data_IF_782214659830
#
_entry.id   IF_782214659830
#
_cell.length_a   1.000
_cell.length_b   1.000
_cell.length_c   1.000
_cell.angle_alpha   90.00
_cell.angle_beta   90.00
_cell.angle_gamma   90.00
#
_symmetry.space_group_name_H-M   'P 1'
#
loop_
_entity.id
_entity.type
_entity.pdbx_description
1 polymer ?
#
# COMPACT_ATOMS: atom_id res chain seq x y z
N UNK A 1 -18.26 33.26 -21.46
CA UNK A 1 -17.06 32.99 -20.48
C UNK A 1 -17.40 32.11 -19.63
N UNK A 2 -17.23 31.03 -19.84
CA UNK A 2 -16.68 30.03 -18.56
C UNK A 2 -15.93 29.18 -18.10
N UNK A 3 -15.09 29.03 -17.56
CA UNK A 3 -14.08 28.30 -17.02
C UNK A 3 -15.32 27.65 -15.58
N UNK A 4 -15.14 26.50 -15.85
CA UNK A 4 -13.74 25.04 -15.17
C UNK A 4 -13.59 24.35 -15.32
N UNK A 5 -12.06 23.57 -15.04
CA UNK A 5 -12.35 22.85 -13.83
C UNK A 5 -10.49 22.00 -14.09
N UNK A 6 -10.31 22.76 -12.70
CA UNK A 6 -8.90 22.44 -12.67
C UNK A 6 -8.69 20.69 -12.17
N UNK A 7 -8.48 19.88 -13.54
CA UNK A 7 -8.01 18.40 -13.01
C UNK A 7 -6.89 18.56 -12.10
N UNK A 8 -7.12 18.20 -11.26
CA UNK A 8 -5.63 17.68 -10.25
C UNK A 8 -5.21 16.38 -10.88
N UNK A 9 -3.93 16.12 -11.30
CA UNK A 9 -3.56 14.79 -12.03
C UNK A 9 -3.49 13.83 -10.72
N UNK A 10 -4.14 13.14 -11.39
CA UNK A 10 -4.07 11.54 -9.90
C UNK A 10 -2.42 11.21 -10.15
N UNK A 11 -1.38 11.60 -8.58
CA UNK A 11 -0.35 11.35 -9.14
C UNK A 11 -0.39 9.63 -9.77
N UNK A 12 -0.68 9.07 -9.21
CA UNK A 12 -0.25 7.22 -9.37
C UNK A 12 -1.92 6.76 -10.30
N UNK A 13 -1.11 6.01 -11.26
CA UNK A 13 -2.03 5.16 -12.27
C UNK A 13 -2.40 4.18 -11.78
N UNK A 14 -3.79 3.44 -10.73
CA UNK A 14 -3.82 2.18 -10.05
C UNK A 14 -4.35 1.31 -11.32
N UNK A 15 -2.90 0.75 -11.60
CA UNK A 15 -3.82 -1.24 -12.58
C UNK A 15 -4.23 -1.86 -12.02
N UNK A 16 -5.56 -2.41 -12.15
CA UNK A 16 -5.73 -3.59 -11.83
C UNK A 16 -4.74 -4.70 -12.01
N UNK A 17 -4.06 -4.79 -11.05
CA UNK A 17 -3.53 -6.41 -11.26
C UNK A 17 -3.07 -7.19 -10.39
N UNK A 18 -4.06 -8.60 -11.51
CA UNK A 18 -4.03 -9.68 -10.75
C UNK A 18 -2.55 -10.35 -10.63
N UNK A 19 -1.95 -9.88 -9.66
CA UNK A 19 -0.37 -10.24 -9.61
C UNK A 19 -0.39 -10.92 -8.25
N UNK A 20 0.24 -12.15 -8.55
CA UNK A 20 0.77 -12.82 -7.08
C UNK A 20 1.69 -11.52 -6.52
N UNK A 21 1.17 -12.23 -4.82
CA UNK A 21 2.54 -11.56 -3.92
C UNK A 21 3.01 -12.13 -2.93
N UNK A 22 3.90 -11.72 -2.34
CA UNK A 22 4.02 -12.90 -1.09
C UNK A 22 4.77 -11.96 -0.31
N UNK A 23 4.29 -12.02 0.85
CA UNK A 23 4.27 -11.47 1.96
C UNK A 23 5.30 -12.29 3.31
N UNK A 24 6.73 -11.26 3.35
CA UNK A 24 7.49 -11.78 3.89
C UNK A 24 7.73 -11.47 4.96
N UNK A 25 7.37 -11.81 5.68
CA UNK A 25 7.92 -11.37 7.59
C UNK A 25 8.86 -11.97 7.88
N UNK A 26 9.46 -11.23 9.06
CA UNK A 26 10.83 -11.41 9.69
C UNK A 26 11.31 -12.40 10.67
N UNK A 27 9.68 -13.63 10.64
CA UNK A 27 10.63 -14.84 10.90
C UNK A 27 10.76 -15.69 9.65
N UNK A 28 11.03 -15.45 8.31
CA UNK A 28 11.08 -15.96 7.23
C UNK A 28 9.99 -16.45 6.95
N UNK A 29 8.49 -16.25 7.35
CA UNK A 29 7.30 -16.97 6.94
C UNK A 29 6.97 -16.26 5.61
N UNK A 30 6.63 -16.80 4.73
CA UNK A 30 6.08 -16.46 3.22
C UNK A 30 4.47 -16.87 3.61
N UNK A 31 4.25 -15.93 3.17
CA UNK A 31 2.40 -15.97 2.65
C UNK A 31 1.98 -15.61 1.33
N UNK A 32 1.65 -16.76 0.48
CA UNK A 32 0.97 -16.03 -0.97
C UNK A 32 -0.33 -14.91 -0.82
N UNK A 33 -0.50 -13.94 -1.37
CA UNK A 33 -1.36 -13.23 -1.14
C UNK A 33 -1.50 -12.25 -2.79
N UNK A 34 -2.62 -12.32 -2.76
CA UNK A 34 -3.20 -11.47 -4.34
C UNK A 34 -3.17 -9.91 -4.13
N UNK A 35 -2.30 -9.84 -4.66
CA UNK A 35 -2.71 -7.88 -5.09
C UNK A 35 -3.92 -7.57 -5.32
N UNK A 36 -4.70 -6.82 -4.61
CA UNK A 36 -6.15 -6.74 -5.33
C UNK A 36 -5.82 -5.22 -6.13
N UNK A 37 -5.10 -4.33 -5.54
CA UNK A 37 -4.96 -2.54 -6.03
C UNK A 37 -3.59 -2.42 -5.74
N UNK A 38 -2.95 -2.02 -6.46
CA UNK A 38 -1.51 -1.46 -6.54
C UNK A 38 -1.49 0.41 -6.68
N UNK A 39 -1.04 0.90 -5.96
CA UNK A 39 -0.44 2.63 -6.31
C UNK A 39 0.77 2.68 -5.99
N UNK A 40 1.12 3.74 -6.72
CA UNK A 40 2.81 3.85 -6.17
C UNK A 40 2.75 4.21 -4.69
N UNK A 41 2.08 4.66 -3.74
CA UNK A 41 2.30 5.04 -2.38
C UNK A 41 1.95 3.39 -1.58
N UNK A 42 1.13 2.94 -1.74
CA UNK A 42 0.47 1.27 -1.07
C UNK A 42 -0.21 0.64 -1.79
N UNK A 43 -0.86 -0.50 -1.13
CA UNK A 43 -1.32 -1.71 -1.87
C UNK A 43 -2.29 -2.25 -0.97
N UNK A 44 -3.40 -2.51 -1.30
CA UNK A 44 -4.28 -3.64 -1.19
C UNK A 44 -4.35 -4.97 -1.75
N UNK A 45 -3.95 -5.69 -0.73
CA UNK A 45 -3.89 -7.25 -0.87
C UNK A 45 -4.74 -8.24 -0.66
N UNK A 46 -5.09 -9.00 -1.08
CA UNK A 46 -6.20 -10.31 -0.35
C UNK A 46 -5.52 -11.46 0.08
N UNK A 47 -5.54 -11.67 1.35
CA UNK A 47 -4.87 -13.04 1.87
C UNK A 47 -5.19 -14.15 1.39
N UNK A 48 -5.28 -14.98 1.41
CA UNK A 48 -5.52 -16.74 0.57
C UNK A 48 -5.96 -17.38 2.06
N UNK A 49 -5.75 -17.07 2.91
CA UNK A 49 -6.12 -17.89 4.45
C UNK A 49 -5.65 -16.51 5.58
N UNK A 50 -6.85 -15.98 6.09
CA UNK A 50 -7.02 -14.94 7.23
C UNK A 50 -5.81 -15.07 8.36
N UNK A 51 -4.80 -14.38 8.57
CA UNK A 51 -4.01 -14.32 9.30
C UNK A 51 -3.61 -12.62 9.91
N UNK A 52 -3.07 -12.89 11.13
CA UNK A 52 -2.80 -11.17 11.42
C UNK A 52 -1.65 -11.13 11.14
N UNK A 53 -1.28 -9.98 10.04
CA UNK A 53 0.21 -9.78 9.82
C UNK A 53 0.60 -8.41 10.11
N UNK A 54 2.11 -8.56 10.54
CA UNK A 54 2.77 -7.83 11.43
C UNK A 54 2.57 -6.46 10.95
N UNK A 55 2.91 -5.00 11.71
CA UNK A 55 2.59 -3.42 11.25
C UNK A 55 4.10 -3.77 10.29
N UNK A 56 4.69 -4.28 10.01
CA UNK A 56 5.89 -4.39 9.53
C UNK A 56 6.19 -5.55 8.38
N UNK A 57 6.20 -5.38 7.00
CA UNK A 57 6.54 -6.99 6.54
C UNK A 57 7.09 -6.22 4.99
N UNK A 58 7.61 -7.01 4.76
CA UNK A 58 8.45 -6.80 2.92
C UNK A 58 7.29 -7.64 2.51
N UNK A 59 6.84 -7.06 1.11
CA UNK A 59 6.15 -7.31 -0.20
C UNK A 59 7.36 -8.11 -1.20
N UNK A 60 7.15 -9.20 -1.29
CA UNK A 60 7.25 -9.20 -3.02
C UNK A 60 6.64 -9.47 -4.08
N UNK A 61 6.64 -8.94 -4.95
CA UNK A 61 5.54 -8.69 -6.00
C UNK A 61 5.74 -9.37 -7.22
N UNK A 62 5.12 -10.72 -7.75
CA UNK A 62 6.48 -11.42 -8.77
C UNK A 62 5.43 -10.47 -9.92
N UNK A 63 6.50 -10.06 -10.80
CA UNK A 63 5.80 -9.31 -12.47
C UNK A 63 6.33 -10.47 -13.23
N UNK A 64 4.87 -10.78 -13.62
CA UNK A 64 5.07 -12.16 -14.64
C UNK A 64 5.95 -11.70 -16.15
N UNK A 65 6.04 -10.49 -16.36
CA UNK A 65 6.59 -9.72 -17.38
C UNK A 65 7.84 -9.38 -17.44
N UNK A 66 8.60 -9.67 -16.02
CA UNK A 66 9.81 -9.31 -15.73
C UNK A 66 10.63 -10.32 -15.63
N UNK A 67 10.26 -11.53 -14.66
CA UNK A 67 10.07 -12.61 -14.21
C UNK A 67 10.88 -12.49 -12.89
N UNK A 68 11.62 -11.29 -12.57
CA UNK A 68 12.19 -10.86 -11.24
C UNK A 68 10.89 -10.13 -9.85
N UNK A 69 11.26 -10.89 -9.48
CA UNK A 69 10.46 -10.78 -7.92
C UNK A 69 10.87 -9.38 -7.14
N UNK A 70 10.07 -8.43 -6.88
CA UNK A 70 10.09 -7.00 -6.67
C UNK A 70 9.84 -7.06 -5.13
N UNK A 71 10.89 -6.87 -4.05
CA UNK A 71 10.58 -6.28 -2.59
C UNK A 71 10.66 -5.08 -2.35
N UNK A 72 9.23 -4.71 -1.67
CA UNK A 72 9.21 -3.71 -1.06
C UNK A 72 8.67 -3.63 0.46
N UNK A 73 9.40 -3.03 1.62
CA UNK A 73 9.27 -2.57 2.66
C UNK A 73 7.65 -2.15 2.85
N UNK A 74 6.88 -2.62 3.64
CA UNK A 74 5.32 -2.21 3.40
C UNK A 74 4.59 -1.70 5.11
N UNK A 75 4.25 -0.72 5.64
CA UNK A 75 3.56 -0.63 6.74
C UNK A 75 1.90 -1.34 6.95
N UNK A 76 1.48 -2.37 7.56
CA UNK A 76 0.33 -2.24 7.75
C UNK A 76 -0.94 -1.02 8.27
N UNK A 77 -1.59 -0.25 7.36
CA UNK A 77 -2.09 0.55 8.08
C UNK A 77 -3.97 -0.05 8.36
N UNK A 78 -4.23 -0.76 7.64
CA UNK A 78 -5.57 -1.16 8.22
C UNK A 78 -5.59 -3.33 7.23
N UNK A 79 -6.43 -3.27 8.31
CA UNK A 79 -6.40 -4.89 7.81
C UNK A 79 -8.41 -5.57 8.17
N UNK A 80 -8.85 -5.91 7.83
CA UNK A 80 -10.31 -6.41 7.60
C UNK A 80 -10.61 -8.03 6.95
N UNK A 81 -10.35 -8.81 7.99
CA UNK A 81 -10.21 -9.89 8.14
C UNK A 81 -9.29 -10.50 7.00
N UNK A 82 -9.46 -11.12 5.77
CA UNK A 82 -8.82 -11.36 4.33
C UNK A 82 -8.30 -10.18 3.98
N UNK A 83 -8.77 -8.84 3.89
CA UNK A 83 -7.97 -7.89 3.17
C UNK A 83 -7.54 -7.05 3.81
N UNK A 84 -5.62 -7.09 3.47
CA UNK A 84 -4.98 -6.09 3.96
C UNK A 84 -4.78 -4.89 3.30
N UNK A 85 -4.92 -3.67 3.85
CA UNK A 85 -4.05 -2.47 3.25
C UNK A 85 -3.00 -1.94 3.99
N UNK A 86 -1.78 -2.30 3.14
CA UNK A 86 -0.60 -1.37 3.44
C UNK A 86 -0.10 -0.28 2.67
N UNK A 87 0.87 0.55 3.30
CA UNK A 87 1.84 1.80 2.49
C UNK A 87 3.32 1.02 2.14
N UNK A 88 3.29 1.59 1.14
CA UNK A 88 4.99 1.33 0.89
C UNK A 88 5.83 2.29 1.68
N UNK A 89 6.80 1.74 2.47
CA UNK A 89 7.82 2.76 3.51
C UNK A 89 9.04 2.39 2.57
N UNK A 90 9.31 3.65 1.63
CA UNK A 90 10.64 3.91 0.78
C UNK A 90 11.58 3.29 1.74
N UNK A 91 12.83 2.99 1.24
CA UNK A 91 13.58 2.35 2.04
C UNK A 91 14.35 3.28 2.30
N UNK A 92 14.79 4.55 2.94
CA UNK A 92 15.19 5.84 3.06
C UNK A 92 16.12 6.75 2.40
N UNK A 93 16.00 6.29 0.88
CA UNK A 93 17.07 6.60 -0.23
C UNK A 93 15.80 7.57 -1.00
N UNK A 94 14.57 7.20 -0.97
CA UNK A 94 13.33 7.91 -1.77
C UNK A 94 12.74 9.13 -0.88
N UNK A 95 13.12 9.74 -0.05
CA UNK A 95 12.61 10.63 0.94
C UNK A 95 12.80 11.95 0.16
N UNK A 96 11.86 11.72 -0.73
CA UNK A 96 12.34 13.40 -1.25
C UNK A 96 10.39 13.36 -2.18
N UNK A 97 9.17 12.97 -1.76
CA UNK A 97 8.14 13.54 -2.00
C UNK A 97 7.12 12.79 -1.21
N UNK A 98 6.35 14.10 -0.91
CA UNK A 98 4.71 13.94 -0.25
C UNK A 98 4.26 13.74 0.80
N UNK A 99 4.80 14.24 2.15
CA UNK A 99 3.60 14.76 3.01
C UNK A 99 3.14 15.99 2.43
N UNK A 100 2.07 16.16 2.32
CA UNK A 100 1.00 17.20 2.70
C UNK A 100 0.87 17.49 4.33
N UNK A 101 1.33 18.57 4.89
CA UNK A 101 0.70 19.19 6.26
C UNK A 101 -0.62 19.53 5.72
N UNK A 102 -1.37 18.87 6.64
CA UNK A 102 -3.02 19.41 6.88
C UNK A 102 -3.46 18.45 8.18
N UNK A 103 -3.17 19.05 9.47
CA UNK A 103 -4.09 20.28 10.36
C UNK A 103 -5.38 19.23 11.11
N UNK A 104 -4.74 18.64 11.79
CA UNK A 104 -5.22 19.56 13.30
C UNK A 104 -7.38 19.71 13.34
N UNK A 105 -8.03 19.05 13.76
CA UNK A 105 -8.59 19.36 14.84
C UNK A 105 -9.25 18.11 15.66
N UNK A 106 -8.73 18.63 17.20
CA UNK A 106 -9.12 17.54 17.82
C UNK A 106 -10.39 18.81 18.96
N UNK A 107 -11.74 18.54 18.69
CA UNK A 107 -12.65 19.03 19.17
C UNK A 107 -12.81 18.10 20.58
N UNK A 108 -12.47 18.15 21.77
CA UNK A 108 -13.32 17.52 22.77
C UNK A 108 -14.60 18.07 23.22
N UNK A 109 -15.53 17.65 23.86
CA UNK A 109 -17.03 18.44 24.33
C UNK A 109 -17.17 18.87 25.10
N UNK A 110 -17.65 20.10 25.04
CA UNK A 110 -18.38 20.45 26.54
C UNK A 110 -19.80 20.02 26.44
N UNK A 111 -20.30 19.94 27.31
CA UNK A 111 -21.53 19.78 28.31
C UNK A 111 -22.53 20.65 27.51
#
# INVERSE_FOLDING_TARGET
MTEPDAQFPRKFQRQRALKGARIVCENQVTYDVTIRDLSGGGVKVKLNTPFVVPDRFDLLILNPNSGVPERRSCEKRWQRGDQLGARFVASSDDQAATAPLTSLLRKPPPA
#
